data_IF_284212602778
#
_entry.id   IF_284212602778
#
_cell.length_a   1.000
_cell.length_b   1.000
_cell.length_c   1.000
_cell.angle_alpha   90.00
_cell.angle_beta   90.00
_cell.angle_gamma   90.00
#
_symmetry.space_group_name_H-M   'P 1'
#
loop_
_entity.id
_entity.type
_entity.pdbx_description
1 polymer ?
#
# COMPACT_ATOMS: atom_id res chain seq x y z
N UNK A 1 -13.87 -7.74 -3.80
CA UNK A 1 -15.39 -7.87 -3.62
C UNK A 1 -16.07 -7.98 -2.50
N UNK A 2 -15.63 -9.10 -1.77
CA UNK A 2 -16.09 -9.71 -0.23
C UNK A 2 -15.80 -8.97 0.58
N UNK A 3 -14.38 -8.21 0.75
CA UNK A 3 -14.32 -7.31 1.67
C UNK A 3 -15.20 -5.72 1.56
N UNK A 4 -15.44 -5.15 -0.11
CA UNK A 4 -16.13 -4.13 0.08
C UNK A 4 -17.31 -4.31 1.02
N UNK A 5 -18.06 -5.54 0.23
CA UNK A 5 -19.17 -5.81 1.06
C UNK A 5 -19.32 -5.88 2.86
N UNK A 6 -18.55 -6.96 2.97
CA UNK A 6 -18.38 -6.93 4.26
C UNK A 6 -18.10 -5.78 5.39
N UNK A 7 -17.42 -4.33 4.85
CA UNK A 7 -17.27 -3.46 5.06
C UNK A 7 -18.60 -2.35 5.09
N UNK A 8 -19.43 -2.55 3.93
CA UNK A 8 -20.38 -1.92 3.98
C UNK A 8 -21.33 -2.34 4.74
N UNK A 9 -21.63 -3.53 4.97
CA UNK A 9 -22.22 -4.52 6.02
C UNK A 9 -22.23 -3.91 7.04
N UNK A 10 -21.14 -3.06 7.96
CA UNK A 10 -20.82 -2.40 8.96
C UNK A 10 -21.17 -1.33 9.40
N UNK A 11 -21.59 -0.21 8.31
CA UNK A 11 -22.28 0.90 7.92
C UNK A 11 -20.71 2.06 7.77
N UNK A 12 -19.65 1.25 7.21
CA UNK A 12 -18.36 2.29 6.75
C UNK A 12 -19.02 3.48 5.87
N UNK A 13 -18.80 4.36 6.15
CA UNK A 13 -19.28 5.72 5.75
C UNK A 13 -18.38 5.73 4.51
N UNK A 14 -17.47 5.58 4.21
CA UNK A 14 -16.38 5.68 2.66
C UNK A 14 -15.00 4.66 2.56
N UNK A 15 -15.59 3.95 1.41
CA UNK A 15 -14.36 3.09 0.71
C UNK A 15 -13.28 3.77 -0.10
N UNK A 16 -12.05 3.70 0.12
CA UNK A 16 -11.20 3.60 -0.77
C UNK A 16 -10.67 2.11 -1.05
N UNK A 17 -10.49 1.90 -2.12
CA UNK A 17 -9.68 1.28 -3.53
C UNK A 17 -8.24 1.76 -3.83
N UNK A 18 -7.26 1.74 -3.28
CA UNK A 18 -5.86 2.23 -3.86
C UNK A 18 -4.53 0.83 -4.13
N UNK A 19 -3.80 1.32 -5.19
CA UNK A 19 -2.92 0.54 -5.71
C UNK A 19 -1.63 1.87 -5.63
N UNK A 20 -0.43 1.29 -5.66
CA UNK A 20 0.54 2.37 -6.32
C UNK A 20 1.55 1.12 -7.17
N UNK A 21 1.08 1.29 -8.30
CA UNK A 21 2.39 0.42 -9.22
C UNK A 21 3.65 0.87 -8.77
N UNK A 22 4.94 -0.31 -9.37
CA UNK A 22 6.18 0.02 -9.83
C UNK A 22 6.35 0.91 -10.60
N UNK A 23 7.79 1.44 -10.43
CA UNK A 23 8.10 2.90 -11.33
C UNK A 23 8.09 2.21 -13.01
N UNK A 24 7.30 3.28 -13.34
CA UNK A 24 7.10 2.98 -15.09
C UNK A 24 5.55 2.35 -15.51
N UNK A 25 5.01 1.92 -14.64
CA UNK A 25 3.54 1.20 -14.93
C UNK A 25 2.71 2.09 -14.42
N UNK A 26 1.61 2.36 -15.20
CA UNK A 26 0.46 3.32 -14.77
C UNK A 26 -0.46 2.84 -14.01
N UNK A 27 -0.73 3.28 -12.50
CA UNK A 27 -1.44 3.14 -11.76
C UNK A 27 -2.77 2.09 -12.17
N UNK A 28 -3.79 2.87 -12.54
CA UNK A 28 -5.23 2.98 -13.12
C UNK A 28 -5.53 1.97 -14.33
N UNK A 29 -4.00 1.84 -15.17
CA UNK A 29 -4.34 1.15 -16.10
C UNK A 29 -4.10 -0.31 -16.00
N UNK A 30 -2.99 -0.43 -14.72
CA UNK A 30 -3.11 -2.12 -13.77
C UNK A 30 -4.23 -2.34 -13.42
N UNK A 31 -4.76 -1.54 -12.49
CA UNK A 31 -6.04 -1.72 -11.88
C UNK A 31 -7.38 -1.99 -12.78
N UNK A 32 -7.20 -1.63 -13.58
CA UNK A 32 -8.27 -1.88 -15.02
C UNK A 32 -8.02 -3.12 -15.23
N UNK A 33 -7.08 -3.43 -15.90
CA UNK A 33 -6.35 -4.83 -16.13
C UNK A 33 -6.76 -6.06 -15.22
N UNK A 34 -6.40 -5.57 -14.09
CA UNK A 34 -6.66 -6.65 -12.71
C UNK A 34 -8.17 -6.67 -12.57
N UNK A 35 -9.06 -6.02 -13.36
CA UNK A 35 -10.44 -6.06 -12.84
C UNK A 35 -10.66 -5.17 -11.63
N UNK A 36 -10.00 -4.57 -11.36
CA UNK A 36 -10.39 -3.73 -9.44
C UNK A 36 -11.48 -2.94 -9.56
N UNK A 37 -10.76 -2.05 -11.40
CA UNK A 37 -11.66 -0.68 -11.41
C UNK A 37 -12.98 -1.21 -11.32
N UNK A 38 -13.39 -2.20 -12.39
CA UNK A 38 -14.92 -2.96 -12.82
C UNK A 38 -15.28 -3.40 -11.34
N UNK A 39 -14.64 -3.61 -10.50
CA UNK A 39 -15.29 -4.11 -8.77
C UNK A 39 -15.17 -2.76 -8.24
N UNK A 40 -14.89 -1.99 -8.43
CA UNK A 40 -14.94 -0.52 -7.62
C UNK A 40 -16.33 -0.15 -8.23
N UNK A 41 -16.37 0.60 -9.41
CA UNK A 41 -17.35 0.88 -10.09
C UNK A 41 -19.02 -0.30 -9.87
N UNK A 42 -18.88 -1.22 -10.17
CA UNK A 42 -20.07 -2.26 -9.85
C UNK A 42 -20.24 -1.73 -8.36
N UNK A 43 -19.68 -2.07 -7.57
CA UNK A 43 -19.32 -1.70 -5.70
C UNK A 43 -19.94 -0.14 -5.20
N UNK A 44 -19.88 1.01 -6.05
CA UNK A 44 -19.80 1.95 -5.54
C UNK A 44 -19.38 2.32 -4.44
N UNK A 45 -17.60 2.32 -4.77
CA UNK A 45 -16.54 2.48 -4.51
C UNK A 45 -15.57 3.67 -4.74
N UNK A 46 -15.00 4.54 -4.43
CA UNK A 46 -14.09 4.98 -5.01
C UNK A 46 -12.65 4.29 -5.29
N UNK A 47 -12.14 4.52 -6.72
CA UNK A 47 -10.71 3.47 -7.05
C UNK A 47 -9.78 4.68 -6.98
N UNK A 48 -8.44 4.67 -6.92
CA UNK A 48 -7.57 5.71 -7.39
C UNK A 48 -6.44 4.87 -7.43
N UNK A 49 -5.27 5.89 -7.70
CA UNK A 49 -3.84 6.13 -7.98
C UNK A 49 -3.28 6.17 -6.46
N UNK A 50 -2.88 5.45 -5.66
CA UNK A 50 -2.32 6.06 -4.33
C UNK A 50 -1.51 7.54 -4.71
N UNK A 51 -0.74 7.13 -5.57
CA UNK A 51 0.43 8.45 -5.98
C UNK A 51 -0.31 9.80 -6.52
N UNK A 52 -1.54 9.76 -6.72
CA UNK A 52 -2.41 11.09 -6.74
C UNK A 52 -2.77 12.06 -5.66
N UNK A 53 -2.97 10.54 -4.43
CA UNK A 53 -3.79 11.24 -3.40
C UNK A 53 -2.48 12.62 -2.87
N UNK A 54 -1.81 12.88 -3.35
CA UNK A 54 -0.48 14.01 -2.78
C UNK A 54 0.23 12.69 -1.63
N UNK A 55 1.87 13.27 -1.34
CA UNK A 55 2.57 12.47 -0.53
C UNK A 55 2.92 13.73 0.53
N UNK A 56 3.21 12.89 1.77
CA UNK A 56 3.53 13.32 3.10
C UNK A 56 4.36 12.64 3.44
N UNK A 57 5.77 13.51 4.09
CA UNK A 57 6.73 12.57 4.72
C UNK A 57 6.38 11.97 6.22
N UNK A 58 6.87 11.06 6.46
CA UNK A 58 6.59 11.17 8.39
C UNK A 58 8.00 10.48 8.75
N UNK A 59 8.73 10.80 10.04
CA UNK A 59 9.66 10.52 10.27
C UNK A 59 9.25 9.14 11.45
N UNK A 60 10.35 8.06 11.42
CA UNK A 60 10.25 6.75 11.84
C UNK A 60 10.91 7.18 13.23
N UNK A 61 10.29 7.32 14.60
CA UNK A 61 10.73 7.31 15.48
C UNK A 61 11.62 6.09 16.16
N UNK A 62 12.81 6.11 16.11
CA UNK A 62 13.74 5.09 16.42
C UNK A 62 14.51 4.46 14.87
N UNK A 63 14.12 5.05 13.93
CA UNK A 63 14.46 4.32 12.51
C UNK A 63 15.99 4.22 12.84
N UNK A 64 16.78 3.34 12.18
CA UNK A 64 18.11 3.20 12.06
C UNK A 64 18.22 3.14 10.84
N UNK A 65 17.76 2.45 9.88
CA UNK A 65 18.15 2.43 8.99
C UNK A 65 17.49 3.14 7.00
N UNK A 66 16.21 3.45 7.80
CA UNK A 66 15.11 4.55 7.14
C UNK A 66 14.58 5.37 8.59
N UNK A 67 14.79 6.40 8.69
CA UNK A 67 14.71 7.27 9.47
C UNK A 67 13.09 8.39 8.83
N UNK A 68 12.74 8.26 7.50
CA UNK A 68 11.73 8.96 7.48
C UNK A 68 11.30 8.43 6.07
N UNK A 69 9.66 8.05 5.96
CA UNK A 69 9.18 7.52 4.90
C UNK A 69 8.10 8.27 3.71
N UNK A 70 8.21 8.55 2.93
CA UNK A 70 7.18 9.43 2.02
C UNK A 70 6.00 8.10 1.61
N UNK A 71 4.68 8.93 1.96
CA UNK A 71 3.55 7.73 1.87
C UNK A 71 2.19 8.87 1.34
N UNK A 72 1.26 8.15 0.40
CA UNK A 72 0.55 8.91 0.04
C UNK A 72 -0.46 9.52 1.33
N UNK A 73 -0.74 10.71 1.28
CA UNK A 73 -1.36 11.13 2.51
C UNK A 73 -2.75 10.39 2.94
N UNK A 74 -3.59 10.19 1.88
CA UNK A 74 -4.71 9.10 2.61
C UNK A 74 -4.59 8.23 3.17
N UNK A 75 -3.09 7.41 3.53
CA UNK A 75 -2.97 6.90 4.43
C UNK A 75 -2.70 6.82 5.83
N UNK A 76 -2.65 8.11 6.11
CA UNK A 76 -2.57 9.08 7.06
C UNK A 76 -4.02 9.40 7.69
N UNK A 77 -4.92 9.57 6.77
CA UNK A 77 -6.44 10.40 6.81
C UNK A 77 -7.05 9.62 7.33
N UNK A 78 -7.11 8.24 6.62
CA UNK A 78 -7.94 7.14 6.97
C UNK A 78 -8.10 6.59 8.30
N UNK A 79 -9.69 6.57 8.81
CA UNK A 79 -9.54 6.12 10.06
C UNK A 79 -8.83 4.33 10.24
N UNK A 80 -8.98 3.57 8.96
CA UNK A 80 -8.24 2.35 8.65
C UNK A 80 -7.86 1.75 8.05
N UNK A 81 -6.59 1.34 7.48
CA UNK A 81 -5.53 0.90 6.53
C UNK A 81 -5.67 -0.37 6.12
N UNK A 82 -6.35 -1.16 4.99
CA UNK A 82 -6.63 -2.35 4.81
C UNK A 82 -5.49 -2.88 3.71
N UNK A 83 -4.94 -3.84 4.18
CA UNK A 83 -3.92 -4.10 3.41
C UNK A 83 -4.34 -5.94 2.84
N UNK A 84 -4.59 -5.76 1.62
CA UNK A 84 -4.92 -7.05 0.78
C UNK A 84 -3.74 -7.56 -0.24
N UNK A 85 -2.42 -8.24 0.19
CA UNK A 85 -2.34 -8.98 -0.53
C UNK A 85 -2.18 -10.15 -1.55
N UNK A 86 -1.59 -10.23 -2.87
CA UNK A 86 -1.58 -11.38 -2.81
C UNK A 86 -0.10 -12.34 -2.65
N UNK A 87 -0.26 -13.43 -1.88
CA UNK A 87 1.25 -13.91 -1.79
C UNK A 87 1.35 -15.14 -2.73
N UNK A 88 2.44 -14.11 -2.89
CA UNK A 88 3.29 -14.88 -4.00
C UNK A 88 4.99 -15.12 -3.88
N UNK A 89 5.88 -15.60 -4.30
CA UNK A 89 7.40 -15.73 -4.15
C UNK A 89 8.15 -14.51 -4.79
N UNK A 90 8.93 -13.49 -3.99
CA UNK A 90 9.51 -12.52 -4.19
C UNK A 90 11.14 -12.79 -4.60
N UNK A 91 11.89 -12.41 -5.45
CA UNK A 91 13.01 -12.61 -5.49
C UNK A 91 14.19 -12.11 -4.06
N UNK A 92 13.86 -11.14 -3.66
CA UNK A 92 15.03 -10.99 -2.51
C UNK A 92 14.39 -11.13 -1.23
N UNK A 93 12.77 -10.97 -0.68
CA UNK A 93 12.09 -11.26 0.37
C UNK A 93 11.75 -12.50 0.41
N UNK A 94 11.90 -13.46 -0.76
CA UNK A 94 11.07 -15.12 -0.27
C UNK A 94 10.00 -15.01 -0.97
N UNK A 95 9.04 -13.95 0.05
CA UNK A 95 7.33 -14.68 -0.02
C UNK A 95 7.13 -12.67 -0.19
N UNK A 96 5.43 -12.05 -1.00
CA UNK A 96 5.12 -11.69 -0.95
C UNK A 96 4.06 -11.46 -0.02
N UNK A 97 3.94 -10.84 1.24
CA UNK A 97 2.69 -10.95 2.20
C UNK A 97 2.53 -9.20 2.85
N UNK A 98 1.40 -9.18 3.82
CA UNK A 98 0.38 -7.86 3.91
C UNK A 98 2.03 -6.92 4.34
N UNK A 99 2.93 -6.71 4.98
CA UNK A 99 3.89 -5.75 4.95
C UNK A 99 4.77 -5.49 4.08
N UNK A 100 5.24 -6.41 3.20
CA UNK A 100 5.84 -6.69 1.72
C UNK A 100 4.55 -5.43 0.79
N UNK A 101 3.19 -6.18 0.81
CA UNK A 101 2.57 -5.21 -0.02
C UNK A 101 2.54 -4.01 0.40
N UNK A 102 2.81 -3.62 1.49
CA UNK A 102 2.70 -2.03 2.29
C UNK A 102 3.54 -1.13 1.52
N UNK A 103 4.85 -1.86 1.02
CA UNK A 103 5.86 -1.28 0.24
C UNK A 103 5.14 -0.63 -1.09
N UNK A 104 4.48 -0.93 -1.90
CA UNK A 104 3.13 -0.65 -3.13
C UNK A 104 2.92 0.95 -2.17
N UNK A 105 2.70 1.28 -1.29
CA UNK A 105 1.92 2.31 -0.67
C UNK A 105 3.63 3.65 -0.57
N UNK A 106 4.58 3.76 -0.78
CA UNK A 106 5.93 4.38 -0.81
C UNK A 106 6.00 5.23 -1.97
N UNK A 107 6.67 6.24 -2.00
CA UNK A 107 6.96 7.42 -2.77
C UNK A 107 7.92 6.59 -4.15
N UNK A 108 7.91 6.65 -5.14
CA UNK A 108 8.49 5.73 -5.72
C UNK A 108 9.67 5.74 -6.14
N UNK A 109 10.47 6.48 -5.98
CA UNK A 109 12.01 6.34 -5.77
C UNK A 109 12.66 5.97 -4.32
N UNK A 110 11.32 5.86 -3.27
CA UNK A 110 11.81 4.93 -2.03
C UNK A 110 11.44 3.53 -2.42
N UNK A 111 10.44 3.11 -3.38
CA UNK A 111 10.33 1.35 -3.97
C UNK A 111 11.73 1.23 -3.86
N UNK A 112 12.49 1.95 -4.81
CA UNK A 112 13.70 1.90 -5.45
C UNK A 112 14.61 1.65 -4.34
N UNK A 113 14.93 2.73 -3.83
CA UNK A 113 15.98 2.68 -2.27
C UNK A 113 15.72 1.55 -1.55
N UNK A 114 14.54 1.38 -1.14
CA UNK A 114 14.50 0.44 -0.29
C UNK A 114 14.86 -1.20 -0.65
N UNK A 115 14.97 -1.54 -1.90
CA UNK A 115 15.50 -2.56 -2.35
C UNK A 115 17.28 -2.59 -2.51
N UNK A 116 17.62 -2.10 -2.33
CA UNK A 116 19.14 -1.20 -1.99
C UNK A 116 19.65 -1.87 -1.05
N UNK A 117 18.86 -1.60 0.38
CA UNK A 117 19.69 -1.94 1.18
C UNK A 117 19.78 -3.66 1.61
N UNK A 118 20.75 -3.84 1.48
CA UNK A 118 21.99 -4.94 1.73
C UNK A 118 21.48 -5.23 2.83
N UNK A 119 21.28 -6.65 3.25
CA UNK A 119 21.41 -7.92 4.26
C UNK A 119 19.91 -7.66 5.43
N UNK A 120 18.68 -8.05 4.78
CA UNK A 120 18.07 -8.85 6.21
C UNK A 120 17.04 -7.71 6.82
N UNK A 121 17.94 -6.82 7.51
CA UNK A 121 17.31 -5.47 8.02
C UNK A 121 16.16 -5.02 7.38
N UNK A 122 15.82 -4.83 6.13
CA UNK A 122 14.92 -4.18 5.61
C UNK A 122 13.06 -4.43 6.07
N UNK A 123 13.24 -5.65 6.73
CA UNK A 123 11.71 -6.64 7.34
C UNK A 123 12.01 -5.97 8.66
N UNK A 124 13.18 -5.98 9.62
CA UNK A 124 13.21 -5.55 10.76
C UNK A 124 13.04 -4.18 11.18
N UNK A 125 13.28 -3.58 9.83
CA UNK A 125 13.50 -1.82 10.44
C UNK A 125 11.98 -1.39 10.13
N UNK A 126 11.08 -1.94 9.65
CA UNK A 126 9.73 -2.14 9.29
C UNK A 126 9.21 -1.40 11.09
N UNK A 127 8.33 0.19 11.39
CA UNK A 127 7.86 0.00 12.12
C UNK A 127 6.67 -1.00 12.75
N UNK A 128 6.83 -1.11 13.89
CA UNK A 128 5.64 -2.41 14.03
C UNK A 128 4.67 -2.04 14.36
N UNK A 129 4.25 -0.66 14.41
CA UNK A 129 3.27 0.21 14.80
C UNK A 129 2.49 0.63 13.48
N UNK A 130 3.07 -0.08 12.19
CA UNK A 130 2.42 -0.23 10.58
C UNK A 130 1.77 -1.91 10.42
N UNK A 131 1.39 -2.52 11.62
CA UNK A 131 0.92 -3.64 11.53
C UNK A 131 -0.68 -3.23 11.39
N UNK A 132 -1.31 -2.60 10.57
CA UNK A 132 -2.84 -2.33 10.46
C UNK A 132 -3.83 -3.90 10.52
N UNK A 133 -4.29 -3.75 11.82
CA UNK A 133 -4.94 -4.97 12.31
C UNK A 133 -6.65 -4.25 11.42
#
# INVERSE_FOLDING_TARGET
RGLIRFLKDRNTKKIYVGDSSIVGVDSMEALKSAGILRVCKEEGVECLNLDDSGMEEREIPGGVMVTSLKMPRLSFTVDRLISVPVMKTHMYAGVTLSIKNLKGCLYQKDKTRLHRIKNGAAASSWPQSMICI
#
